data_IF_652706874827
#
_entry.id   IF_652706874827
#
_cell.length_a   1.000
_cell.length_b   1.000
_cell.length_c   1.000
_cell.angle_alpha   90.00
_cell.angle_beta   90.00
_cell.angle_gamma   90.00
#
_symmetry.space_group_name_H-M   'P 1'
#
loop_
_entity.id
_entity.type
_entity.pdbx_description
1 polymer ?
#
# COMPACT_ATOMS: atom_id res chain seq x y z
N UNK A 1 23.24 -12.11 3.06
CA UNK A 1 22.55 -10.82 2.30
C UNK A 1 21.34 -11.27 1.80
N UNK A 2 20.19 -11.13 2.31
CA UNK A 2 18.68 -10.53 2.29
C UNK A 2 18.37 -9.82 1.56
N UNK A 3 18.05 -10.46 0.32
CA UNK A 3 17.38 -9.16 -1.06
C UNK A 3 16.39 -10.43 -0.59
N UNK A 4 15.32 -9.97 -0.16
CA UNK A 4 13.71 -11.01 0.06
C UNK A 4 12.60 -10.14 -0.69
N UNK A 5 13.13 -9.12 -0.99
CA UNK A 5 12.22 -8.53 -2.21
C UNK A 5 12.64 -7.40 -3.19
N UNK A 6 12.59 -8.19 -4.73
CA UNK A 6 13.23 -7.11 -5.92
C UNK A 6 12.72 -6.07 -5.75
N UNK A 7 12.92 -4.95 -5.35
CA UNK A 7 11.72 -4.03 -5.08
C UNK A 7 12.92 -3.19 -6.08
N UNK A 8 13.75 -3.24 -6.19
CA UNK A 8 14.55 -2.82 -7.46
C UNK A 8 14.07 -2.96 -8.95
N UNK A 9 12.98 -4.28 -9.73
CA UNK A 9 11.96 -4.04 -10.37
C UNK A 9 11.00 -2.88 -10.44
N UNK A 10 10.54 -3.15 -9.23
CA UNK A 10 9.20 -2.41 -9.33
C UNK A 10 9.31 -0.96 -9.42
N UNK A 11 8.77 -0.45 -10.11
CA UNK A 11 9.01 0.99 -10.88
C UNK A 11 7.29 2.02 -10.30
N UNK A 12 6.72 1.21 -9.37
CA UNK A 12 5.35 2.04 -8.94
C UNK A 12 4.74 0.55 -8.20
N UNK A 13 3.40 0.97 -7.15
CA UNK A 13 2.22 0.61 -6.37
C UNK A 13 1.22 0.93 -6.90
N UNK A 14 0.40 0.08 -6.98
CA UNK A 14 -1.32 -0.15 -7.17
C UNK A 14 -2.11 -0.13 -6.60
N UNK A 15 -2.70 0.83 -5.87
CA UNK A 15 -3.58 0.58 -4.53
C UNK A 15 -5.01 0.09 -5.50
N UNK A 16 -5.57 -0.74 -4.37
CA UNK A 16 -7.13 -1.35 -4.73
C UNK A 16 -7.79 -1.02 -3.27
N UNK A 17 -8.72 -0.02 -3.19
CA UNK A 17 -9.41 0.06 -2.19
C UNK A 17 -11.07 -0.82 -1.93
N UNK A 18 -11.07 -1.77 -1.25
CA UNK A 18 -12.16 -2.41 -1.00
C UNK A 18 -13.23 -1.45 -0.19
N UNK A 19 -13.91 -1.18 -0.06
CA UNK A 19 -15.30 -0.15 0.44
C UNK A 19 -16.02 -1.30 0.82
N UNK A 20 -16.15 -2.12 0.98
CA UNK A 20 -17.46 -2.97 1.43
C UNK A 20 -16.41 -3.64 2.55
N UNK A 21 -15.15 -3.67 2.39
CA UNK A 21 -14.65 -4.35 3.73
C UNK A 21 -13.52 -3.22 4.41
N UNK A 22 -13.32 -2.51 3.72
CA UNK A 22 -12.48 -1.48 4.39
C UNK A 22 -11.34 -1.88 4.27
N UNK A 23 -10.32 -2.78 3.03
CA UNK A 23 -9.15 -3.25 3.01
C UNK A 23 -8.88 -2.62 1.93
N UNK A 24 -7.39 -2.02 1.93
CA UNK A 24 -6.32 -1.76 0.79
C UNK A 24 -5.57 -2.64 0.85
N UNK A 25 -5.66 -3.07 -0.87
CA UNK A 25 -4.41 -4.35 -1.34
C UNK A 25 -3.49 -3.11 -2.07
N UNK A 26 -2.25 -3.73 -2.28
CA UNK A 26 -0.98 -2.84 -2.32
C UNK A 26 -0.13 -3.94 -3.48
N UNK A 27 -0.66 -3.77 -4.86
CA UNK A 27 0.29 -4.54 -5.73
C UNK A 27 1.70 -3.61 -6.36
N UNK A 28 2.53 -4.08 -6.59
CA UNK A 28 3.80 -3.74 -6.71
C UNK A 28 3.75 -4.53 -8.27
N UNK A 29 3.94 -2.76 -8.98
CA UNK A 29 4.36 -2.77 -10.66
C UNK A 29 5.42 -2.14 -11.36
N UNK A 30 5.80 -3.10 -12.43
CA UNK A 30 7.13 -2.76 -12.79
C UNK A 30 6.70 -2.05 -14.12
N UNK A 31 5.85 -1.53 -14.56
CA UNK A 31 5.54 -0.75 -15.10
C UNK A 31 4.70 1.04 -15.28
N UNK A 32 4.49 2.22 -15.09
CA UNK A 32 3.85 3.14 -14.83
C UNK A 32 2.42 2.85 -15.48
N UNK A 33 1.76 2.79 -14.82
CA UNK A 33 0.26 2.89 -15.59
C UNK A 33 -1.06 3.96 -14.51
N UNK A 34 -1.86 4.32 -15.39
CA UNK A 34 -2.92 5.51 -14.67
C UNK A 34 -3.27 4.68 -12.83
N UNK A 35 -2.96 5.61 -11.63
CA UNK A 35 -3.43 5.08 -10.58
C UNK A 35 -2.38 4.52 -10.09
N UNK A 36 -0.90 4.59 -10.62
CA UNK A 36 0.06 3.92 -9.84
C UNK A 36 0.84 5.01 -9.16
N UNK A 37 1.18 4.70 -7.79
CA UNK A 37 1.91 5.60 -7.31
C UNK A 37 3.59 5.43 -7.09
N UNK A 38 4.00 6.26 -7.12
CA UNK A 38 5.82 5.99 -7.68
C UNK A 38 6.52 5.76 -6.23
N UNK A 39 7.30 4.08 -6.40
CA UNK A 39 7.50 3.93 -5.44
C UNK A 39 9.21 4.90 -5.19
N UNK A 40 9.24 5.19 -4.28
CA UNK A 40 10.54 6.24 -3.52
C UNK A 40 11.42 5.08 -2.89
N UNK A 41 12.86 4.29 -2.93
CA UNK A 41 13.40 3.95 -2.78
C UNK A 41 14.14 4.79 -1.84
N UNK A 42 14.81 4.03 -0.41
CA UNK A 42 15.36 4.73 0.56
C UNK A 42 16.88 4.78 -0.31
N UNK A 43 17.80 5.84 0.04
CA UNK A 43 19.23 5.84 -0.82
C UNK A 43 20.31 4.85 -0.36
N UNK A 44 19.48 4.32 0.90
CA UNK A 44 20.71 2.92 2.09
C UNK A 44 20.09 1.39 1.59
N UNK A 45 18.99 1.41 0.38
CA UNK A 45 18.78 -0.05 -0.07
C UNK A 45 17.87 -0.79 1.08
N UNK A 46 17.85 0.09 2.36
CA UNK A 46 17.12 -0.46 3.46
C UNK A 46 15.59 -0.49 3.75
N UNK A 47 14.79 -0.02 2.33
CA UNK A 47 13.44 0.35 2.31
C UNK A 47 12.91 0.83 1.54
N UNK A 48 12.04 1.27 0.75
CA UNK A 48 11.20 1.54 -0.16
C UNK A 48 9.55 2.08 0.49
N UNK A 49 9.14 3.77 0.37
CA UNK A 49 8.13 3.92 0.83
C UNK A 49 7.21 4.37 -0.58
N UNK A 50 6.19 4.68 -0.39
CA UNK A 50 5.03 5.32 -0.83
C UNK A 50 4.00 6.59 -0.11
N UNK A 51 3.97 7.32 -1.26
CA UNK A 51 2.39 8.47 -0.55
C UNK A 51 1.48 8.28 -1.41
N UNK A 52 0.41 7.51 -0.91
CA UNK A 52 -0.96 7.57 -1.21
C UNK A 52 -1.80 8.54 -0.60
N UNK A 53 -1.27 9.98 -0.09
CA UNK A 53 -2.35 10.81 0.27
C UNK A 53 -3.19 11.33 -0.64
N UNK A 54 -2.84 11.41 -2.15
CA UNK A 54 -3.46 12.12 -3.59
C UNK A 54 -5.03 10.46 -3.31
N UNK A 55 -4.60 9.17 -3.04
CA UNK A 55 -5.87 8.23 -2.94
C UNK A 55 -6.84 8.09 -2.24
N UNK A 56 -5.73 8.77 -0.97
CA UNK A 56 -7.16 8.25 0.32
C UNK A 56 -7.76 10.08 0.42
N UNK A 57 -7.19 10.68 -0.03
CA UNK A 57 -8.37 11.98 -0.89
C UNK A 57 -9.45 12.13 -1.31
N UNK A 58 -9.08 11.13 -2.61
CA UNK A 58 -10.20 10.85 -3.52
C UNK A 58 -11.58 9.83 -3.28
N UNK A 59 -11.21 8.82 -2.29
CA UNK A 59 -11.86 7.88 -1.35
C UNK A 59 -12.49 8.57 -0.34
N UNK A 60 -11.96 10.19 0.25
CA UNK A 60 -12.44 11.33 1.33
C UNK A 60 -12.37 10.04 2.76
N UNK A 61 -11.30 9.16 2.57
CA UNK A 61 -10.48 9.04 3.91
C UNK A 61 -10.21 9.73 4.44
N UNK A 62 -10.00 10.15 5.89
CA UNK A 62 -9.41 10.69 6.63
C UNK A 62 -8.02 9.54 7.21
N UNK A 63 -6.83 10.33 6.61
CA UNK A 63 -5.47 9.77 7.06
C UNK A 63 -4.68 9.89 8.52
N UNK A 64 -5.78 10.31 9.03
CA UNK A 64 -5.20 10.57 10.42
C UNK A 64 -6.34 9.19 10.76
N UNK A 65 -7.39 9.35 10.68
CA UNK A 65 -8.16 8.05 11.13
C UNK A 65 -8.06 6.81 11.17
N UNK A 66 -7.50 6.57 10.20
CA UNK A 66 -6.58 5.62 9.64
C UNK A 66 -5.10 5.23 9.33
N UNK A 67 -3.99 6.13 10.82
CA UNK A 67 -3.36 6.36 10.37
C UNK A 67 -2.53 5.57 11.47
N UNK A 68 -1.62 4.51 10.99
CA UNK A 68 -1.35 3.34 12.40
C UNK A 68 -0.14 2.85 11.46
N UNK A 69 0.47 1.33 12.18
CA UNK A 69 1.18 0.28 11.86
C UNK A 69 0.21 -0.79 11.38
N UNK A 70 0.13 -0.96 9.99
CA UNK A 70 -0.84 -1.61 9.99
C UNK A 70 0.58 -3.14 9.53
N UNK A 71 0.12 -4.62 9.56
CA UNK A 71 0.90 -5.53 8.92
C UNK A 71 0.25 -5.80 8.17
N UNK A 72 0.86 -5.85 6.72
CA UNK A 72 0.21 -6.67 5.38
C UNK A 72 0.22 -7.63 5.42
N UNK A 73 -0.54 -8.94 5.24
CA UNK A 73 -1.00 -9.76 5.15
C UNK A 73 -0.17 -10.21 3.66
N UNK A 74 0.31 -11.04 3.02
CA UNK A 74 1.02 -11.26 1.62
C UNK A 74 -0.58 -12.37 1.00
N UNK A 75 -0.86 -11.81 0.24
CA UNK A 75 -1.90 -12.91 -0.40
C UNK A 75 -1.29 -13.00 -1.49
N UNK A 76 -1.04 -14.19 -2.49
CA UNK A 76 -0.83 -14.76 -4.01
C UNK A 76 -2.20 -15.33 -4.42
N UNK A 77 -2.39 -14.22 -5.57
CA UNK A 77 -3.68 -14.04 -6.24
C UNK A 77 -3.32 -14.67 -7.55
N UNK A 78 -3.69 -15.77 -8.39
CA UNK A 78 -3.32 -15.96 -9.63
C UNK A 78 -3.18 -14.90 -10.66
N UNK A 79 -4.56 -14.07 -10.43
CA UNK A 79 -4.43 -12.77 -10.99
C UNK A 79 -3.78 -12.13 -11.44
N UNK A 80 -3.21 -11.78 -10.41
CA UNK A 80 -2.45 -10.49 -9.61
C UNK A 80 -1.16 -10.52 -8.96
N UNK A 81 -1.06 -12.30 -8.90
CA UNK A 81 0.26 -12.18 -8.48
C UNK A 81 0.15 -11.74 -7.17
N UNK A 82 1.61 -11.85 -6.04
CA UNK A 82 1.72 -11.30 -5.13
C UNK A 82 1.33 -9.44 -4.48
N UNK A 83 0.45 -9.86 -3.80
CA UNK A 83 -0.84 -9.06 -3.45
C UNK A 83 -0.37 -8.49 -2.01
N UNK A 84 -0.25 -7.38 -1.20
CA UNK A 84 0.24 -7.27 0.30
C UNK A 84 -1.62 -6.69 0.55
N UNK A 85 -2.54 -6.63 1.02
CA UNK A 85 -3.65 -6.36 1.49
C UNK A 85 -3.36 -6.02 3.15
N UNK A 86 -3.54 -4.88 3.50
CA UNK A 86 -4.17 -4.09 4.83
C UNK A 86 -5.55 -3.54 5.16
N UNK A 87 -5.67 -4.82 6.40
CA UNK A 87 -6.87 -4.20 6.65
C UNK A 87 -7.55 -2.58 7.21
N UNK A 88 -7.96 -1.85 6.76
CA UNK A 88 -8.10 0.23 8.01
C UNK A 88 -8.85 -0.82 9.03
N UNK A 89 -7.94 -1.07 10.11
CA UNK A 89 -8.73 -0.58 11.42
C UNK A 89 -8.73 0.54 11.71
N UNK A 90 -9.92 1.55 11.43
CA UNK A 90 -10.27 2.73 12.45
C UNK A 90 -9.99 2.36 13.73
N UNK A 91 -8.91 3.42 13.71
CA UNK A 91 -8.12 3.70 15.08
C UNK A 91 -9.47 4.20 15.76
N UNK A 92 -9.91 3.24 16.92
CA UNK A 92 -10.91 3.69 17.55
C UNK A 92 -10.67 4.59 18.76
N UNK A 93 -9.91 5.62 18.57
CA UNK A 93 -9.79 6.65 19.39
C UNK A 93 -10.12 8.45 19.16
N UNK A 94 -11.56 8.02 18.91
CA UNK A 94 -12.63 9.38 19.11
C UNK A 94 -13.41 8.44 19.97
N UNK A 95 -13.22 8.28 21.50
CA UNK A 95 -14.33 8.25 22.16
C UNK A 95 -13.53 9.20 23.70
N UNK A 96 -14.52 10.05 23.37
CA UNK A 96 -14.41 10.93 24.87
C UNK A 96 -13.91 12.60 24.39
#
# INVERSE_FOLDING_TARGET
MFHKYKLNDFVGVKLYFDAAEKKIGIKLVKEKAEGVFKLSKQAQGKGAYFTAHSFLSSLSIDPKKYAGRYEPEEVNDPEFGKLFVIQLAENAKDTS
#
